data_IF_664355012888
#
_entry.id   IF_664355012888
#
_cell.length_a   1.000
_cell.length_b   1.000
_cell.length_c   1.000
_cell.angle_alpha   90.00
_cell.angle_beta   90.00
_cell.angle_gamma   90.00
#
_symmetry.space_group_name_H-M   'P 1'
#
loop_
_entity.id
_entity.type
_entity.pdbx_description
1 polymer ?
#
# COMPACT_ATOMS: atom_id res chain seq x y z
N UNK A 1 4.89 -12.16 21.05
CA UNK A 1 4.47 -11.69 20.01
C UNK A 1 4.97 -12.41 18.89
N UNK A 2 4.26 -12.68 17.59
CA UNK A 2 4.93 -12.78 16.60
C UNK A 2 5.83 -12.27 15.85
N UNK A 3 7.08 -12.63 15.92
CA UNK A 3 7.95 -11.47 14.95
C UNK A 3 7.79 -11.91 13.52
N UNK A 4 7.44 -10.77 12.90
CA UNK A 4 7.01 -10.79 11.43
C UNK A 4 8.99 -10.73 10.65
N UNK A 5 9.16 -11.91 10.02
CA UNK A 5 10.41 -11.53 9.07
C UNK A 5 10.24 -10.84 7.90
N UNK A 6 11.63 -10.02 7.29
CA UNK A 6 11.88 -9.52 6.59
C UNK A 6 11.11 -9.79 5.10
N UNK A 7 10.95 -11.45 5.01
CA UNK A 7 10.00 -11.57 3.69
C UNK A 7 8.68 -11.34 3.77
N UNK A 8 8.15 -11.32 4.73
CA UNK A 8 6.64 -11.32 5.19
C UNK A 8 6.14 -10.26 5.12
N UNK A 9 7.20 -8.91 5.81
CA UNK A 9 7.17 -7.49 6.07
C UNK A 9 7.25 -7.29 4.13
N UNK A 10 7.93 -7.57 3.32
CA UNK A 10 7.96 -7.07 2.38
C UNK A 10 7.26 -7.55 1.30
N UNK A 11 6.48 -8.74 1.44
CA UNK A 11 5.50 -9.68 0.61
C UNK A 11 4.18 -8.15 0.82
N UNK A 12 3.71 -8.04 1.94
CA UNK A 12 2.58 -7.24 2.38
C UNK A 12 2.76 -5.79 1.75
N UNK A 13 4.32 -5.14 1.70
CA UNK A 13 4.37 -3.74 0.93
C UNK A 13 3.65 -4.55 -0.52
N UNK A 14 4.62 -5.20 -0.88
CA UNK A 14 4.36 -5.72 -2.37
C UNK A 14 3.11 -5.93 -2.62
N UNK A 15 2.17 -6.38 -1.97
CA UNK A 15 0.57 -6.59 -1.99
C UNK A 15 -0.16 -4.92 -2.22
N UNK A 16 0.72 -3.88 -1.66
CA UNK A 16 -0.21 -3.02 -1.77
C UNK A 16 0.25 -2.01 -3.15
N UNK A 17 1.42 -2.49 -2.90
CA UNK A 17 2.03 -2.04 -5.00
C UNK A 17 1.39 -2.75 -5.87
N UNK A 18 0.97 -3.69 -5.58
CA UNK A 18 0.20 -4.56 -6.60
C UNK A 18 -1.50 -4.20 -7.15
N UNK A 19 -1.46 -3.70 -5.94
CA UNK A 19 -2.61 -3.37 -5.74
C UNK A 19 -2.97 -1.55 -6.42
N UNK A 20 -2.03 -1.15 -5.99
CA UNK A 20 -1.74 0.03 -6.63
C UNK A 20 -1.75 0.53 -8.36
N UNK A 21 -0.83 -1.05 -8.77
CA UNK A 21 -0.33 -0.88 -10.25
C UNK A 21 -1.89 -0.94 -10.83
N UNK A 22 -2.60 -1.99 -10.23
CA UNK A 22 -4.04 -2.63 -10.85
C UNK A 22 -4.78 -1.39 -11.24
N UNK A 23 -5.23 -0.25 -10.13
CA UNK A 23 -5.34 0.93 -10.61
C UNK A 23 -5.05 1.67 -11.75
N UNK A 24 -3.76 1.85 -11.24
CA UNK A 24 -2.97 2.28 -11.86
C UNK A 24 -3.07 2.12 -14.03
N UNK A 25 -4.20 1.02 -14.40
CA UNK A 25 -4.30 0.65 -15.60
C UNK A 25 -5.45 1.39 -16.12
N UNK A 26 -6.32 2.07 -15.22
CA UNK A 26 -7.50 2.66 -15.73
C UNK A 26 -7.69 4.32 -15.58
N UNK A 27 -6.38 4.81 -14.36
CA UNK A 27 -6.61 6.02 -13.27
C UNK A 27 -5.29 6.69 -13.43
N UNK A 28 -4.68 7.76 -13.68
CA UNK A 28 -3.43 7.93 -13.52
C UNK A 28 -2.31 7.84 -12.35
N UNK A 29 -1.01 7.08 -12.59
CA UNK A 29 -0.26 6.95 -11.61
C UNK A 29 -0.19 7.99 -10.84
N UNK A 30 0.13 9.60 -10.90
CA UNK A 30 -0.64 10.38 -9.60
C UNK A 30 -1.60 10.41 -8.59
N UNK A 31 -2.51 9.96 -9.56
CA UNK A 31 -3.67 9.75 -8.81
C UNK A 31 -3.77 8.36 -7.83
N UNK A 32 -3.22 7.65 -8.44
CA UNK A 32 -3.13 6.20 -7.70
C UNK A 32 -2.24 6.73 -6.36
N UNK A 33 -1.29 7.36 -6.49
CA UNK A 33 0.16 7.89 -5.79
C UNK A 33 -0.81 8.38 -4.67
N UNK A 34 -1.78 9.51 -4.90
CA UNK A 34 -2.04 10.74 -4.10
C UNK A 34 -2.93 9.43 -2.95
N UNK A 35 -4.18 8.95 -3.61
CA UNK A 35 -5.19 8.24 -2.86
C UNK A 35 -4.04 7.29 -2.05
N UNK A 36 -2.77 6.36 -2.40
CA UNK A 36 -2.14 5.59 -1.35
C UNK A 36 -1.53 6.28 0.16
N UNK A 37 -1.34 7.91 -0.37
CA UNK A 37 -0.79 8.62 0.66
C UNK A 37 -2.11 8.90 1.52
N UNK A 38 -3.04 9.25 1.30
CA UNK A 38 -4.25 9.43 1.70
C UNK A 38 -4.36 8.19 3.02
N UNK A 39 -4.41 6.79 2.49
CA UNK A 39 -5.15 5.77 3.17
C UNK A 39 -4.09 5.15 3.81
N UNK A 40 -2.60 5.63 3.68
CA UNK A 40 -2.06 5.30 4.72
C UNK A 40 -1.88 5.89 5.88
N UNK A 41 -2.29 7.79 5.60
CA UNK A 41 -2.15 8.61 6.79
C UNK A 41 -3.61 7.98 7.47
N UNK A 42 -4.79 7.95 7.00
CA UNK A 42 -6.41 7.49 7.74
C UNK A 42 -6.06 6.28 8.38
N UNK A 43 -5.04 4.93 8.08
CA UNK A 43 -4.92 3.69 8.04
C UNK A 43 -4.09 3.93 9.48
N UNK A 44 -3.08 4.81 9.31
CA UNK A 44 -1.88 5.33 10.22
C UNK A 44 -2.64 5.79 11.69
N UNK A 45 -3.97 6.31 11.69
CA UNK A 45 -4.05 7.56 12.47
C UNK A 45 -5.13 6.68 13.26
N UNK A 46 -5.71 5.49 12.71
CA UNK A 46 -6.48 4.43 13.79
C UNK A 46 -5.80 3.31 14.03
N UNK A 47 -4.77 2.91 14.06
CA UNK A 47 -3.74 2.29 14.20
C UNK A 47 -3.50 2.19 15.90
#
# INVERSE_FOLDING_TARGET
>A
MKTDDDKEFFERADAYITRANDQATTVSRGKVSASMMFATARFNAWV
#
